data_IF_026326175805
#
_entry.id   IF_026326175805
#
_cell.length_a   1.000
_cell.length_b   1.000
_cell.length_c   1.000
_cell.angle_alpha   90.00
_cell.angle_beta   90.00
_cell.angle_gamma   90.00
#
_symmetry.space_group_name_H-M   'P 1'
#
loop_
_entity.id
_entity.type
_entity.pdbx_description
1 polymer ?
#
# COMPACT_ATOMS: atom_id res chain seq x y z
N UNK A 1 -26.14 -10.09 14.63
CA UNK A 1 -24.30 -10.17 15.02
C UNK A 1 -23.74 -9.36 14.07
N UNK A 2 -23.49 -8.48 14.25
CA UNK A 2 -22.19 -7.55 13.84
C UNK A 2 -21.08 -8.19 14.25
N UNK A 3 -20.07 -8.44 13.11
CA UNK A 3 -18.87 -8.65 13.25
C UNK A 3 -18.18 -7.44 13.22
N UNK A 4 -17.56 -7.14 14.61
CA UNK A 4 -16.79 -5.12 14.37
C UNK A 4 -15.82 -5.94 14.17
N UNK A 5 -15.43 -5.30 12.88
CA UNK A 5 -14.11 -5.18 12.05
C UNK A 5 -13.02 -4.53 13.13
N UNK A 6 -12.72 -5.03 13.73
CA UNK A 6 -10.88 -4.20 14.06
C UNK A 6 -9.57 -3.74 12.91
N UNK A 7 -9.36 -2.87 12.93
CA UNK A 7 -8.28 -1.89 11.84
C UNK A 7 -8.20 -2.88 11.37
N UNK A 8 -8.54 -3.36 10.18
CA UNK A 8 -7.78 -4.15 8.93
C UNK A 8 -7.10 -2.88 8.02
N UNK A 9 -6.25 -2.60 8.29
CA UNK A 9 -5.36 -1.55 6.95
C UNK A 9 -5.15 -2.41 6.17
N UNK A 10 -6.02 -3.15 5.13
CA UNK A 10 -5.85 -4.40 4.19
C UNK A 10 -5.96 -3.25 3.03
N UNK A 11 -5.17 -2.70 2.85
CA UNK A 11 -4.63 -1.89 1.14
C UNK A 11 -3.94 -2.98 0.37
N UNK A 12 -4.39 -3.61 -0.64
CA UNK A 12 -3.88 -4.75 -1.51
C UNK A 12 -4.06 -3.48 -3.08
N UNK A 13 -2.40 -3.23 -2.84
CA UNK A 13 -1.86 -2.57 -3.98
C UNK A 13 -1.49 -3.49 -5.15
N UNK A 14 -2.38 -4.38 -5.49
CA UNK A 14 -2.20 -5.39 -6.69
C UNK A 14 -2.99 -4.60 -8.08
N UNK A 15 -2.16 -3.39 -8.37
CA UNK A 15 -2.04 -2.76 -9.95
C UNK A 15 -1.20 -3.60 -10.46
N UNK A 16 -1.52 -4.51 -11.19
CA UNK A 16 -0.96 -5.56 -11.87
C UNK A 16 -0.44 -5.54 -13.10
N UNK A 17 0.82 -4.29 -13.59
CA UNK A 17 1.90 -4.66 -14.51
C UNK A 17 2.36 -6.41 -14.32
N UNK A 18 1.52 -7.12 -14.45
CA UNK A 18 1.53 -8.51 -15.21
C UNK A 18 1.62 -8.86 -16.77
N UNK A 19 3.25 -9.40 -17.21
CA UNK A 19 3.47 -9.39 -18.89
C UNK A 19 2.58 -8.70 -19.95
N UNK A 20 2.64 -7.92 -20.08
CA UNK A 20 1.99 -7.96 -21.66
C UNK A 20 2.84 -8.32 -22.59
N UNK A 21 1.90 -9.47 -22.88
CA UNK A 21 1.98 -10.45 -24.04
C UNK A 21 1.33 -10.13 -24.98
N UNK A 22 2.05 -9.31 -26.00
CA UNK A 22 2.16 -9.17 -27.48
C UNK A 22 1.92 -10.78 -27.92
N UNK A 23 0.78 -11.10 -28.59
CA UNK A 23 0.68 -12.45 -29.42
C UNK A 23 1.83 -12.90 -29.74
N UNK A 24 2.32 -13.44 -29.35
CA UNK A 24 3.39 -14.51 -29.90
C UNK A 24 3.66 -16.37 -29.55
N UNK A 25 2.84 -17.04 -29.85
CA UNK A 25 3.03 -18.36 -29.61
C UNK A 25 2.39 -19.10 -28.45
N UNK A 26 2.00 -20.07 -28.50
CA UNK A 26 1.18 -20.69 -27.29
C UNK A 26 2.19 -21.49 -26.23
N UNK A 27 2.48 -20.57 -25.29
CA UNK A 27 2.88 -21.13 -24.35
C UNK A 27 1.97 -21.96 -23.39
N UNK A 28 2.96 -23.40 -22.84
CA UNK A 28 1.58 -24.26 -22.34
C UNK A 28 1.81 -24.18 -20.74
N UNK A 29 0.77 -23.09 -20.47
CA UNK A 29 0.50 -23.05 -19.40
C UNK A 29 -0.91 -22.76 -19.12
N UNK A 30 -1.94 -23.30 -18.29
CA UNK A 30 -3.30 -23.23 -18.25
C UNK A 30 -3.51 -21.92 -17.17
N UNK A 31 -2.87 -21.15 -17.02
CA UNK A 31 -3.46 -19.30 -16.60
C UNK A 31 -3.82 -18.48 -17.64
N UNK A 32 -5.53 -18.32 -17.70
CA UNK A 32 -5.93 -17.65 -18.50
C UNK A 32 -5.31 -16.63 -18.65
N UNK A 33 -5.19 -16.07 -20.23
CA UNK A 33 -4.08 -15.12 -20.48
C UNK A 33 -5.00 -13.37 -20.50
N UNK A 34 -4.98 -12.76 -19.79
CA UNK A 34 -5.99 -11.58 -19.36
C UNK A 34 -5.28 -10.57 -20.31
N UNK A 35 -6.39 -9.93 -21.35
CA UNK A 35 -5.66 -9.23 -22.52
C UNK A 35 -5.38 -7.68 -21.85
N UNK A 36 -4.36 -7.28 -22.13
CA UNK A 36 -3.68 -6.00 -21.79
C UNK A 36 -3.82 -5.30 -23.47
N UNK A 37 -4.24 -3.76 -22.91
CA UNK A 37 -3.55 -3.15 -24.11
C UNK A 37 -3.07 -1.72 -23.64
N UNK A 38 -1.96 -0.81 -24.63
CA UNK A 38 -1.58 0.16 -24.24
C UNK A 38 -2.12 1.37 -25.58
N UNK A 39 -2.64 2.56 -24.95
CA UNK A 39 -3.37 2.97 -25.81
C UNK A 39 -2.33 4.66 -25.37
N UNK A 40 -1.60 5.38 -26.37
CA UNK A 40 -1.10 6.85 -26.45
C UNK A 40 -0.77 7.36 -27.64
N UNK A 41 -0.65 8.74 -27.92
CA UNK A 41 -0.54 9.24 -28.58
C UNK A 41 0.87 8.81 -29.86
N UNK A 42 2.07 8.84 -28.91
CA UNK A 42 3.02 7.61 -30.16
C UNK A 42 3.48 6.68 -29.02
N UNK A 43 3.48 5.61 -29.82
CA UNK A 43 4.10 4.35 -29.18
C UNK A 43 5.02 3.71 -30.60
N UNK A 44 6.18 3.59 -29.76
CA UNK A 44 7.35 3.21 -30.41
C UNK A 44 7.74 1.63 -29.98
N UNK A 45 8.34 0.47 -30.71
CA UNK A 45 8.21 -0.29 -30.29
C UNK A 45 9.64 -1.27 -31.28
N UNK A 46 10.41 -1.07 -30.29
CA UNK A 46 12.09 -2.07 -30.49
C UNK A 46 11.62 -3.65 -30.22
N UNK A 47 11.75 -3.94 -31.52
CA UNK A 47 11.54 -5.49 -31.12
C UNK A 47 13.06 -6.17 -30.88
N UNK A 48 13.93 -5.65 -31.24
CA UNK A 48 15.17 -5.69 -31.07
C UNK A 48 15.80 -5.98 -29.11
N UNK A 49 15.46 -5.14 -28.89
CA UNK A 49 15.23 -4.80 -27.54
C UNK A 49 14.34 -5.64 -26.82
N UNK A 50 12.91 -5.33 -27.32
CA UNK A 50 11.94 -5.64 -26.77
C UNK A 50 11.20 -4.32 -25.40
N UNK A 51 11.77 -3.49 -25.91
CA UNK A 51 11.51 -2.04 -25.38
C UNK A 51 10.38 -1.26 -25.86
N UNK A 52 9.09 -1.18 -25.20
CA UNK A 52 7.96 -0.15 -25.61
C UNK A 52 8.28 1.18 -24.71
N UNK A 53 8.16 2.37 -25.71
CA UNK A 53 7.89 3.34 -25.19
C UNK A 53 6.50 3.85 -25.94
N UNK A 54 6.02 5.09 -24.75
CA UNK A 54 4.52 5.41 -25.09
C UNK A 54 4.38 6.86 -24.85
N UNK A 55 4.24 7.80 -25.28
CA UNK A 55 4.01 9.34 -25.41
C UNK A 55 2.94 9.66 -25.37
N UNK A 56 2.76 10.52 -24.49
CA UNK A 56 1.30 11.59 -24.05
C UNK A 56 0.19 10.82 -24.08
N UNK A 57 -1.12 10.78 -23.20
CA UNK A 57 -2.18 10.68 -22.96
C UNK A 57 -1.95 9.27 -23.14
N UNK A 58 -1.15 8.65 -22.25
CA UNK A 58 -0.97 6.99 -21.89
C UNK A 58 -1.74 6.64 -21.24
N UNK A 59 -2.57 5.47 -21.86
CA UNK A 59 -3.94 4.63 -20.95
C UNK A 59 -3.11 2.79 -21.16
N UNK A 60 -2.97 2.65 -19.86
CA UNK A 60 -2.43 1.06 -19.91
C UNK A 60 -4.15 0.30 -19.60
N UNK A 61 -4.54 -0.37 -20.00
CA UNK A 61 -5.40 -1.43 -19.31
C UNK A 61 -4.95 -2.50 -19.45
N UNK A 62 -5.31 -3.69 -18.00
CA UNK A 62 -5.13 -5.31 -18.27
C UNK A 62 -6.56 -5.47 -17.02
N UNK A 63 -7.08 -6.21 -17.62
CA UNK A 63 -8.59 -6.71 -16.84
C UNK A 63 -9.42 -5.50 -16.53
N UNK A 64 -9.74 -5.49 -15.15
CA UNK A 64 -9.84 -4.57 -14.57
C UNK A 64 -8.55 -3.20 -13.98
N UNK A 65 -7.88 -3.10 -14.09
CA UNK A 65 -6.72 -2.28 -14.38
C UNK A 65 -6.77 -1.27 -15.10
N UNK A 66 -6.60 -0.46 -14.88
CA UNK A 66 -5.88 0.77 -16.00
C UNK A 66 -4.73 1.71 -15.07
N UNK A 67 -4.15 2.59 -15.93
CA UNK A 67 -2.89 3.35 -15.46
C UNK A 67 -2.99 4.14 -16.57
N UNK A 68 -2.40 5.56 -15.89
CA UNK A 68 -2.02 6.51 -17.04
C UNK A 68 -1.13 7.55 -16.47
N UNK A 69 -1.25 7.84 -17.33
CA UNK A 69 0.59 8.89 -17.60
C UNK A 69 1.04 9.52 -18.66
N UNK A 70 2.02 10.49 -18.42
CA UNK A 70 2.25 11.01 -19.44
C UNK A 70 3.37 10.36 -20.65
N UNK A 71 4.00 9.77 -19.66
CA UNK A 71 4.84 8.68 -20.55
C UNK A 71 4.87 7.34 -20.01
N UNK A 72 5.21 6.19 -20.53
CA UNK A 72 5.18 5.13 -19.82
C UNK A 72 6.63 4.04 -20.78
N UNK A 73 7.16 3.74 -20.23
CA UNK A 73 8.43 2.47 -20.86
C UNK A 73 7.84 0.80 -20.33
N UNK A 74 7.92 0.32 -20.97
CA UNK A 74 7.94 -1.61 -20.35
C UNK A 74 9.06 -2.26 -21.57
N UNK A 75 9.94 -3.07 -21.11
CA UNK A 75 10.21 -4.10 -21.37
C UNK A 75 9.86 -5.60 -21.86
N UNK A 76 9.85 -5.90 -22.42
CA UNK A 76 8.62 -7.51 -22.88
C UNK A 76 9.89 -8.06 -22.18
N UNK A 77 11.01 -8.53 -22.35
CA UNK A 77 12.57 -9.31 -22.06
C UNK A 77 12.81 -9.45 -20.52
N UNK A 78 12.89 -8.29 -19.84
CA UNK A 78 12.62 -8.11 -18.24
C UNK A 78 11.74 -7.86 -17.67
N UNK A 79 10.60 -7.63 -18.03
CA UNK A 79 8.92 -7.22 -17.28
C UNK A 79 8.86 -6.19 -16.53
N UNK A 80 9.93 -5.40 -17.12
CA UNK A 80 10.22 -3.80 -15.87
C UNK A 80 9.26 -2.68 -16.79
N UNK A 81 8.69 -2.26 -16.13
CA UNK A 81 7.86 -1.15 -16.53
C UNK A 81 8.09 0.43 -15.49
N UNK A 82 7.44 0.89 -16.70
CA UNK A 82 7.41 2.68 -15.54
C UNK A 82 6.23 3.10 -16.35
N UNK A 83 5.46 4.01 -15.49
CA UNK A 83 4.51 5.36 -15.91
C UNK A 83 5.59 6.67 -14.94
N UNK A 84 5.45 8.07 -16.21
CA UNK A 84 5.49 8.97 -15.19
C UNK A 84 4.54 9.97 -15.79
N UNK A 85 4.22 10.85 -14.75
CA UNK A 85 3.64 12.19 -14.74
C UNK A 85 2.23 11.97 -15.05
N UNK A 86 2.09 12.54 -13.83
CA UNK A 86 0.15 12.60 -13.12
C UNK A 86 -0.57 11.27 -13.29
N UNK A 87 0.18 10.44 -12.70
CA UNK A 87 -0.26 8.90 -12.73
C UNK A 87 -1.43 8.65 -12.10
N UNK A 88 -2.23 8.01 -12.71
CA UNK A 88 -3.37 7.66 -11.71
C UNK A 88 -3.16 6.29 -12.05
N UNK A 89 -3.76 5.27 -11.33
CA UNK A 89 -3.63 3.88 -11.16
C UNK A 89 -4.56 3.20 -10.28
N UNK A 90 -5.68 2.76 -11.23
CA UNK A 90 -6.94 2.61 -10.46
C UNK A 90 -7.13 0.53 -11.13
N UNK A 91 -7.73 0.09 -9.99
CA UNK A 91 -7.93 -1.30 -9.95
C UNK A 91 -9.57 -1.76 -9.00
N UNK A 92 -10.71 -2.21 -9.51
CA UNK A 92 -12.36 -2.39 -8.62
C UNK A 92 -11.97 -0.50 -7.71
N UNK A 93 -12.25 -0.54 -6.45
CA UNK A 93 -12.41 0.53 -5.42
C UNK A 93 -11.00 0.85 -5.44
N UNK A 94 -9.91 0.87 -5.82
CA UNK A 94 -8.75 0.99 -5.18
C UNK A 94 -8.25 1.74 -6.65
N UNK A 95 -7.63 3.34 -5.83
CA UNK A 95 -6.77 4.54 -6.79
C UNK A 95 -5.68 4.74 -5.78
N UNK A 96 -4.86 5.01 -6.86
CA UNK A 96 -3.30 5.56 -6.32
C UNK A 96 -2.90 6.52 -7.58
N UNK A 97 -2.48 7.90 -6.74
CA UNK A 97 -2.19 8.78 -7.59
C UNK A 97 -0.51 9.00 -7.05
N UNK A 98 0.51 9.25 -8.23
CA UNK A 98 2.08 9.85 -7.96
C UNK A 98 2.31 10.37 -8.95
N UNK A 99 3.74 11.07 -8.78
CA UNK A 99 4.36 11.41 -9.75
C UNK A 99 5.16 10.22 -11.09
N UNK A 100 5.58 9.08 -10.01
CA UNK A 100 5.56 7.87 -11.15
C UNK A 100 5.59 6.42 -10.53
N UNK A 101 5.13 5.51 -11.54
CA UNK A 101 4.80 4.31 -11.04
C UNK A 101 5.83 3.35 -11.26
N UNK A 102 6.34 2.38 -11.09
CA UNK A 102 7.25 1.13 -11.38
C UNK A 102 7.02 0.15 -11.01
N UNK A 103 7.10 -1.09 -11.84
CA UNK A 103 6.74 -2.40 -11.91
C UNK A 103 8.31 -3.38 -11.92
N UNK A 104 8.31 -4.64 -11.62
CA UNK A 104 9.42 -5.14 -12.04
C UNK A 104 8.85 -6.60 -12.40
N UNK A 105 9.62 -7.59 -12.66
CA UNK A 105 9.27 -8.82 -12.86
C UNK A 105 8.65 -9.65 -11.89
N UNK A 106 9.11 -9.43 -10.33
CA UNK A 106 8.63 -10.21 -9.22
C UNK A 106 7.08 -9.40 -9.03
N UNK A 107 6.40 -8.90 -9.62
CA UNK A 107 5.33 -7.86 -9.26
C UNK A 107 5.33 -7.39 -7.87
N UNK A 108 6.42 -6.48 -7.57
CA UNK A 108 6.98 -5.71 -7.12
C UNK A 108 6.53 -4.35 -7.71
N UNK A 109 6.02 -3.22 -7.04
CA UNK A 109 5.19 -1.70 -7.16
C UNK A 109 6.07 -0.51 -6.15
N UNK A 110 6.59 0.34 -7.23
CA UNK A 110 6.94 1.21 -6.18
C UNK A 110 6.41 2.48 -6.73
N UNK A 111 5.25 2.89 -5.83
CA UNK A 111 4.82 4.55 -6.41
C UNK A 111 5.64 5.82 -5.57
N UNK A 112 5.90 6.54 -6.58
CA UNK A 112 7.27 7.93 -5.92
C UNK A 112 6.25 9.49 -6.23
N UNK A 113 6.89 10.03 -5.47
CA UNK A 113 6.49 11.36 -5.20
C UNK A 113 4.31 12.05 -5.30
N UNK A 114 4.46 12.49 -3.68
CA UNK A 114 2.88 12.62 -3.90
C UNK A 114 2.30 11.65 -3.72
N UNK A 115 2.73 10.34 -3.08
CA UNK A 115 1.71 9.22 -3.09
C UNK A 115 0.38 9.29 -2.25
N UNK A 116 -0.73 9.08 -2.87
CA UNK A 116 -2.04 9.45 -2.47
C UNK A 116 -2.77 7.94 -2.56
N UNK A 117 -3.15 7.18 -2.33
CA UNK A 117 -3.86 6.02 -2.39
C UNK A 117 -5.07 5.72 -1.68
N UNK A 118 -6.25 5.30 -2.34
CA UNK A 118 -7.60 5.01 -1.11
C UNK A 118 -8.20 4.26 -1.66
N UNK A 119 -8.56 3.48 -0.95
CA UNK A 119 -9.58 2.20 -1.03
C UNK A 119 -11.01 1.76 -0.08
N UNK A 120 -12.16 1.78 -0.43
CA UNK A 120 -13.19 2.34 0.00
C UNK A 120 -13.13 3.69 1.09
N UNK A 121 -13.11 3.24 2.51
CA UNK A 121 -12.92 4.16 3.87
C UNK A 121 -11.37 4.39 4.14
N UNK A 122 -10.51 4.11 3.43
CA UNK A 122 -8.82 3.71 3.56
C UNK A 122 -8.32 4.78 2.72
N UNK A 123 -7.75 4.95 3.46
CA UNK A 123 -6.17 5.97 2.47
C UNK A 123 -5.00 6.21 3.00
N UNK A 124 -3.65 6.16 2.23
CA UNK A 124 -2.42 6.48 2.75
C UNK A 124 -2.02 7.14 1.70
N UNK A 125 -0.82 7.96 2.32
CA UNK A 125 -0.10 8.97 2.03
C UNK A 125 1.33 8.99 1.95
N UNK A 126 2.24 9.35 1.75
CA UNK A 126 3.60 8.76 1.15
C UNK A 126 4.65 9.56 0.43
N UNK A 127 5.79 9.72 0.29
CA UNK A 127 6.72 10.44 -0.71
C UNK A 127 7.12 9.38 -1.73
N UNK A 128 7.06 8.08 -1.04
CA UNK A 128 7.65 6.61 -1.73
C UNK A 128 6.78 5.34 -1.36
N UNK A 129 6.20 4.52 -1.49
CA UNK A 129 5.62 3.32 -1.26
C UNK A 129 5.80 2.47 -2.03
N UNK A 130 6.41 1.52 -1.47
CA UNK A 130 6.73 -0.02 -1.99
C UNK A 130 5.31 -0.85 -1.78
N UNK A 131 5.26 -1.96 -2.81
CA UNK A 131 4.47 -2.98 -2.41
C UNK A 131 4.89 -4.05 -2.91
N UNK A 132 4.63 -5.18 -1.95
CA UNK A 132 5.27 -6.26 -2.71
C UNK A 132 4.09 -7.72 -2.08
N UNK A 133 3.51 -7.84 -3.51
CA UNK A 133 2.14 -8.83 -3.42
C UNK A 133 2.61 -10.25 -2.89
N UNK A 134 3.89 -10.94 -3.34
CA UNK A 134 4.20 -12.13 -2.96
C UNK A 134 4.90 -12.45 -1.31
N UNK A 135 4.78 -11.13 -0.64
CA UNK A 135 5.48 -10.85 0.51
C UNK A 135 4.51 -11.04 1.69
N UNK A 136 3.04 -11.69 1.55
CA UNK A 136 2.09 -11.18 2.37
C UNK A 136 1.05 -9.81 2.46
N UNK A 137 1.45 -9.32 0.68
CA UNK A 137 0.60 -8.22 0.88
C UNK A 137 2.06 -7.19 1.64
N UNK A 138 3.03 -7.50 1.87
CA UNK A 138 3.55 -6.48 2.28
C UNK A 138 4.32 -4.65 1.32
N UNK A 139 3.54 -3.45 2.40
CA UNK A 139 3.74 -2.63 2.31
C UNK A 139 4.92 -1.78 2.77
N UNK A 140 5.44 -0.58 2.37
CA UNK A 140 6.49 -0.08 3.44
C UNK A 140 6.46 1.64 2.54
N UNK A 141 6.50 2.55 3.19
CA UNK A 141 6.31 4.07 3.30
C UNK A 141 7.31 4.85 3.77
N UNK A 142 8.21 4.90 2.90
CA UNK A 142 9.18 5.81 3.21
C UNK A 142 9.34 7.34 3.61
N UNK A 143 10.17 7.96 4.67
CA UNK A 143 10.13 9.17 4.30
C UNK A 143 8.74 10.34 5.05
N UNK A 144 8.03 9.55 5.92
CA UNK A 144 7.21 10.04 6.71
C UNK A 144 5.80 9.65 5.59
N UNK A 145 4.92 8.89 6.05
CA UNK A 145 3.40 8.02 6.23
C UNK A 145 2.45 8.47 6.78
N UNK A 146 1.59 8.38 6.15
CA UNK A 146 0.32 8.32 6.72
C UNK A 146 -0.39 7.50 6.38
N UNK A 147 -1.34 6.64 7.42
CA UNK A 147 -2.46 5.12 6.64
C UNK A 147 -3.88 5.93 7.72
N UNK A 148 -5.10 6.05 7.17
CA UNK A 148 -6.26 6.48 7.94
C UNK A 148 -7.07 5.20 7.39
N UNK A 149 -7.85 5.38 8.10
CA UNK A 149 -9.18 5.12 7.93
C UNK A 149 -10.10 5.86 8.62
N UNK A 150 -11.38 4.76 8.61
CA UNK A 150 -12.98 5.36 9.38
C UNK A 150 -12.41 5.33 11.12
N UNK A 151 -11.68 4.35 11.27
CA UNK A 151 -11.48 3.99 13.04
C UNK A 151 -10.22 3.97 13.64
N UNK A 152 -9.22 5.39 12.61
CA UNK A 152 -8.33 5.95 13.00
C UNK A 152 -7.21 6.53 12.44
N UNK A 153 -5.75 6.94 12.45
CA UNK A 153 -4.87 7.51 11.67
C UNK A 153 -4.12 6.46 12.38
N UNK A 154 -2.96 6.24 11.67
CA UNK A 154 -1.26 5.52 12.31
C UNK A 154 -0.56 6.70 11.64
N UNK A 155 0.49 7.18 12.01
CA UNK A 155 1.64 8.09 11.00
C UNK A 155 2.96 7.83 11.84
N UNK A 156 3.80 7.60 11.07
CA UNK A 156 5.25 8.12 11.16
C UNK A 156 6.37 8.16 9.98
N UNK A 157 7.48 8.53 10.71
CA UNK A 157 8.60 8.53 9.81
C UNK A 157 8.95 7.38 8.31
N UNK A 158 8.40 6.11 8.70
CA UNK A 158 8.58 5.15 8.04
C UNK A 158 7.70 4.01 9.00
N UNK A 159 6.82 3.62 7.61
CA UNK A 159 5.71 2.66 8.21
C UNK A 159 5.78 1.56 6.94
N UNK A 160 5.72 0.54 7.74
CA UNK A 160 5.24 -1.23 6.93
C UNK A 160 4.45 -1.50 7.31
N UNK A 161 3.72 -2.52 6.77
CA UNK A 161 2.76 -3.75 6.90
C UNK A 161 2.64 -4.43 5.92
N UNK A 162 2.57 -5.88 7.02
CA UNK A 162 1.92 -7.21 6.32
C UNK A 162 0.41 -7.04 6.64
N UNK A 163 -0.17 -6.98 5.06
CA UNK A 163 -1.85 -6.77 5.53
C UNK A 163 -2.53 -8.23 5.65
N UNK A 164 -2.10 -9.21 5.09
CA UNK A 164 -2.65 -10.25 5.47
C UNK A 164 -2.26 -10.90 6.87
N UNK A 165 -1.64 -10.52 7.49
CA UNK A 165 -1.69 -10.49 8.93
C UNK A 165 -1.72 -9.65 9.87
N UNK A 166 -2.58 -8.47 9.14
CA UNK A 166 -2.76 -7.52 9.80
C UNK A 166 -1.56 -7.00 11.20
N UNK A 167 -0.06 -6.79 10.69
CA UNK A 167 0.99 -6.61 11.66
C UNK A 167 1.50 -5.05 10.86
N UNK A 168 1.39 -4.30 11.46
CA UNK A 168 1.92 -2.98 11.11
C UNK A 168 3.00 -2.42 12.15
N UNK A 169 3.98 -1.94 11.63
CA UNK A 169 4.76 -1.02 12.02
C UNK A 169 5.67 0.44 12.00
N UNK A 170 5.60 1.12 12.79
CA UNK A 170 5.55 2.92 12.99
C UNK A 170 7.03 2.66 13.30
N UNK A 171 8.27 3.58 13.09
CA UNK A 171 8.81 3.93 13.38
C UNK A 171 9.46 5.27 13.14
N UNK A 172 9.69 5.90 13.87
CA UNK A 172 10.24 7.45 13.97
C UNK A 172 9.39 8.20 14.11
N UNK A 173 8.74 9.18 15.36
CA UNK A 173 7.61 9.66 15.90
C UNK A 173 6.61 8.84 15.63
N UNK A 174 5.94 7.87 15.56
CA UNK A 174 4.99 6.76 15.31
C UNK A 174 3.65 7.47 16.38
N UNK A 175 3.20 7.76 15.65
CA UNK A 175 1.42 8.11 16.32
C UNK A 175 0.49 7.58 15.81
N UNK A 176 -0.68 7.10 17.00
CA UNK A 176 -2.16 6.23 16.17
C UNK A 176 -2.88 7.07 16.93
N UNK A 177 -3.82 7.85 16.27
CA UNK A 177 -5.41 8.18 16.71
C UNK A 177 -6.56 7.18 16.65
N UNK A 178 -7.20 6.76 17.65
CA UNK A 178 -8.41 6.11 17.11
C UNK A 178 -9.40 7.15 18.03
N UNK A 179 -10.16 7.48 17.18
CA UNK A 179 -10.86 8.28 17.79
C UNK A 179 -12.46 7.90 18.28
N UNK A 180 -12.65 6.44 17.82
CA UNK A 180 -13.62 5.96 18.18
C UNK A 180 -13.23 5.03 19.42
N UNK A 181 -12.14 4.72 20.01
CA UNK A 181 -11.36 3.96 21.23
C UNK A 181 -11.25 5.29 22.03
N UNK A 182 -11.51 6.72 21.88
CA UNK A 182 -10.88 8.13 22.50
C UNK A 182 -9.39 7.30 23.18
N UNK A 183 -8.70 6.93 21.99
CA UNK A 183 -7.04 6.62 22.51
C UNK A 183 -6.88 7.31 21.36
N UNK A 184 -5.12 7.94 21.93
CA UNK A 184 -4.43 8.62 21.35
C UNK A 184 -2.55 7.84 21.97
N UNK A 185 -1.93 7.88 21.17
CA UNK A 185 -0.89 6.76 21.84
C UNK A 185 0.39 6.56 20.27
N UNK A 186 1.67 6.90 20.83
CA UNK A 186 2.64 6.95 19.99
C UNK A 186 4.40 6.49 21.06
N UNK A 187 5.10 6.97 20.02
CA UNK A 187 6.48 6.40 20.60
C UNK A 187 7.59 6.53 19.34
N UNK A 188 8.92 6.13 19.74
CA UNK A 188 9.99 5.92 18.57
C UNK A 188 9.46 4.66 17.89
N UNK A 189 8.84 4.07 18.62
CA UNK A 189 8.17 2.76 17.52
C UNK A 189 6.87 2.33 17.78
N UNK A 190 5.97 2.11 17.24
CA UNK A 190 4.62 1.32 17.06
C UNK A 190 4.37 -0.23 16.45
N UNK A 191 4.15 -1.62 17.27
CA UNK A 191 4.18 -2.06 16.60
C UNK A 191 2.41 -2.78 17.22
N UNK A 192 1.56 -2.96 15.55
CA UNK A 192 0.05 -3.15 15.52
C UNK A 192 0.24 -4.39 15.41
N UNK A 193 -0.58 -6.11 15.83
CA UNK A 193 -0.51 -7.24 15.55
C UNK A 193 -2.48 -7.05 15.97
N UNK A 194 -3.01 -7.26 14.91
CA UNK A 194 -4.72 -7.06 14.91
C UNK A 194 -5.32 -8.16 14.81
N UNK A 195 -4.97 -9.42 13.84
CA UNK A 195 -5.81 -10.41 13.21
C UNK A 195 -5.39 -11.31 14.54
N UNK A 196 -4.39 -11.63 15.39
CA UNK A 196 -4.53 -12.87 16.25
C UNK A 196 -4.36 -12.16 17.50
N UNK A 197 -3.77 -11.16 17.78
CA UNK A 197 -3.95 -10.95 19.39
C UNK A 197 -4.27 -9.40 19.80
N UNK A 198 -4.53 -8.83 18.42
CA UNK A 198 -5.25 -7.14 18.91
C UNK A 198 -4.77 -6.32 20.00
N UNK A 199 -3.47 -6.52 19.61
CA UNK A 199 -2.53 -5.70 20.63
C UNK A 199 -1.62 -4.53 19.75
N UNK A 200 -1.21 -3.74 20.44
CA UNK A 200 -0.21 -2.70 20.47
C UNK A 200 0.58 -2.45 21.18
N UNK A 201 2.27 -2.31 20.73
CA UNK A 201 3.20 -2.43 21.75
C UNK A 201 4.08 -0.86 21.35
N UNK A 202 4.29 0.10 21.61
CA UNK A 202 4.62 1.23 21.77
C UNK A 202 6.26 1.36 22.83
N UNK A 203 7.36 1.79 21.99
CA UNK A 203 8.76 1.71 22.43
C UNK A 203 9.34 2.80 22.22
N UNK A 204 10.05 3.37 23.36
CA UNK A 204 10.83 4.47 22.87
C UNK A 204 10.32 5.65 23.20
N UNK A 205 9.93 6.63 24.25
CA UNK A 205 9.15 7.53 24.51
C UNK A 205 7.94 7.78 24.81
N UNK A 206 7.44 6.27 24.92
CA UNK A 206 6.15 5.56 24.56
C UNK A 206 5.08 6.34 25.65
N UNK A 207 4.06 6.73 24.81
CA UNK A 207 3.09 7.20 25.86
C UNK A 207 1.73 6.82 25.56
N UNK A 208 0.40 6.99 26.20
CA UNK A 208 -0.95 6.76 25.52
C UNK A 208 -2.12 7.71 26.43
N UNK A 209 -2.82 7.93 25.42
CA UNK A 209 -4.08 8.98 26.71
C UNK A 209 -4.67 7.99 26.13
N UNK A 210 -6.18 7.71 26.80
CA UNK A 210 -7.46 7.21 26.99
C UNK A 210 -8.35 7.79 28.31
N UNK A 211 -9.38 8.46 27.55
CA UNK A 211 -10.78 8.39 28.78
C UNK A 211 -10.11 9.63 29.99
N UNK A 212 -9.08 10.51 29.15
CA UNK A 212 -8.24 11.93 29.94
C UNK A 212 -6.81 10.61 30.63
N UNK A 213 -6.94 9.70 30.64
CA UNK A 213 -6.02 9.09 31.69
C UNK A 213 -4.34 9.17 30.66
N UNK A 214 -3.39 9.45 31.16
CA UNK A 214 -2.34 9.49 30.84
C UNK A 214 -0.96 8.56 31.16
N UNK A 215 -0.43 7.77 30.41
CA UNK A 215 0.30 6.67 30.98
C UNK A 215 1.62 6.84 29.94
N UNK A 216 2.91 7.04 30.33
CA UNK A 216 4.23 6.87 30.13
C UNK A 216 5.29 6.03 30.64
N UNK A 217 6.13 5.35 29.28
CA UNK A 217 6.83 4.49 30.04
C UNK A 217 8.43 4.84 28.58
N UNK A 218 8.82 3.95 29.24
CA UNK A 218 9.94 3.18 28.27
C UNK A 218 9.31 2.63 27.01
N UNK A 219 8.33 1.49 27.31
CA UNK A 219 7.80 0.40 26.88
C UNK A 219 6.06 0.36 27.26
N UNK A 220 5.12 0.64 26.72
CA UNK A 220 3.63 0.60 26.80
C UNK A 220 3.27 -0.71 25.92
N UNK A 221 2.14 -1.70 26.42
CA UNK A 221 1.23 -2.43 25.85
C UNK A 221 0.01 -2.47 26.05
N UNK A 222 -0.57 -1.73 24.78
CA UNK A 222 -2.08 -1.79 25.01
C UNK A 222 -2.78 -3.18 24.49
N UNK A 223 -3.71 -3.86 25.20
CA UNK A 223 -4.68 -5.05 24.83
C UNK A 223 -5.88 -4.46 24.78
N UNK A 224 -6.56 -5.13 22.89
CA UNK A 224 -8.00 -4.47 22.83
C UNK A 224 -8.42 -5.66 23.08
N UNK A 225 -10.05 -5.40 23.89
CA UNK A 225 -10.43 -6.72 23.84
C UNK A 225 -11.29 -6.93 22.99
N UNK A 226 -12.12 -8.05 23.06
CA UNK A 226 -12.87 -8.49 21.61
C UNK A 226 -14.16 -7.51 21.45
N UNK A 227 -14.46 -6.84 22.50
CA UNK A 227 -15.48 -5.54 22.78
C UNK A 227 -15.29 -4.08 22.35
N UNK A 228 -13.56 -3.81 21.61
CA UNK A 228 -13.00 -2.79 21.40
C UNK A 228 -12.00 -2.40 22.15
N UNK A 229 -12.58 -2.24 23.42
CA UNK A 229 -12.19 -1.82 24.58
C UNK A 229 -10.55 -1.80 24.82
N UNK A 230 -9.65 -0.69 24.95
CA UNK A 230 -8.23 -1.34 25.38
C UNK A 230 -8.26 -1.32 27.07
N UNK A 231 -7.73 -2.79 27.13
CA UNK A 231 -6.56 -2.62 28.74
C UNK A 231 -5.40 -2.73 28.60
N UNK A 232 -4.93 -1.61 29.40
CA UNK A 232 -3.65 -1.67 29.75
C UNK A 232 -3.02 -2.16 31.50
N UNK A 233 -2.12 -3.36 30.76
CA UNK A 233 -1.44 -3.86 31.76
C UNK A 233 0.24 -3.20 32.01
N UNK A 234 0.15 -3.01 33.37
CA UNK A 234 1.02 -2.28 33.98
C UNK A 234 2.36 -3.85 33.72
#
# INVERSE_FOLDING_TARGET
MNKMRILSLGLALSVAFGSLSVAAAPAKDGKEKVPASLDADEVEYDMRTGQITATENVLMKRGDAKVTGHKATYNLNTMDGSVIGDVIAVRGDMRVTCDQLISDAAEHMQAIGKVHGTQLDREFTGEKVDYYPNQNDYIRIENGGTAKSKDGIFRADFLEGWMKDEHYVGIGNAYVNSPTKDLEAGGDRVDYYGKEEGKAIMTGHAWAIQDNNTLHGNKLTLYMAKDGSAKVQK
#
